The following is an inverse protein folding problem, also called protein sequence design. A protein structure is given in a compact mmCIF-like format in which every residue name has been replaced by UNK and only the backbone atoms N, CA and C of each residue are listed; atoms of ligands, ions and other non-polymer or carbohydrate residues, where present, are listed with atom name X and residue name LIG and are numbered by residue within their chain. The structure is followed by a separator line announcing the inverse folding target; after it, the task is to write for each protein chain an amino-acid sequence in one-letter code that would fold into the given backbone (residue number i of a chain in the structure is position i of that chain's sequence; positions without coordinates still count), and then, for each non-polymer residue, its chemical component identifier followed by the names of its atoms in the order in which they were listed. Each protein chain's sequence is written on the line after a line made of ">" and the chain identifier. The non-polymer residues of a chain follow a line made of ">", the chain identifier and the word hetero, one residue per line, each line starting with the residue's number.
data_IF_188156226273
#
_entry.id   IF_188156226273
#
_cell.length_a   1.000
_cell.length_b   1.000
_cell.length_c   1.000
_cell.angle_alpha   90.00
_cell.angle_beta   90.00
_cell.angle_gamma   90.00
#
_symmetry.space_group_name_H-M   'P 1'
#
loop_
_entity.id
_entity.type
_entity.pdbx_description
1 polymer ?
#
# COMPACT_ATOMS: atom_id res chain seq x y z
N UNK A 1 17.90 -20.67 -15.11
CA UNK A 1 16.94 -21.04 -14.98
C UNK A 1 16.09 -20.79 -16.41
N UNK A 2 16.83 -21.83 -17.53
CA UNK A 2 16.09 -21.67 -18.90
C UNK A 2 14.51 -22.33 -18.75
N UNK A 3 14.22 -23.20 -17.80
CA UNK A 3 13.02 -23.68 -17.92
C UNK A 3 11.68 -23.47 -16.76
N UNK A 4 12.18 -21.87 -16.51
CA UNK A 4 10.73 -21.58 -15.50
C UNK A 4 9.77 -21.09 -16.01
N UNK A 5 8.81 -21.57 -15.90
CA UNK A 5 7.12 -21.63 -16.27
C UNK A 5 6.40 -20.10 -15.84
N UNK A 6 6.93 -20.36 -14.76
CA UNK A 6 5.60 -19.56 -13.69
C UNK A 6 6.70 -18.95 -12.68
N UNK A 7 6.53 -17.53 -12.47
CA UNK A 7 7.36 -16.81 -11.59
C UNK A 7 6.30 -15.72 -10.55
N UNK A 8 6.68 -15.82 -9.21
CA UNK A 8 6.07 -14.61 -8.47
C UNK A 8 6.88 -14.13 -7.48
N UNK A 9 7.38 -12.84 -8.30
CA UNK A 9 8.16 -12.06 -7.91
C UNK A 9 7.67 -11.07 -6.52
N UNK A 10 8.13 -10.86 -5.77
CA UNK A 10 8.04 -10.27 -4.70
C UNK A 10 9.47 -8.55 -4.35
N UNK A 11 9.86 -7.80 -5.42
CA UNK A 11 10.67 -7.24 -5.50
C UNK A 11 10.57 -5.31 -4.39
N UNK A 12 11.36 -5.00 -3.53
CA UNK A 12 11.44 -4.53 -3.15
C UNK A 12 13.26 -3.53 -3.10
N UNK A 13 12.88 -2.47 -3.87
CA UNK A 13 14.34 -1.70 -4.19
C UNK A 13 14.68 -0.17 -3.39
N UNK A 14 15.33 0.44 -3.73
CA UNK A 14 15.86 1.45 -2.73
C UNK A 14 16.82 2.16 -3.54
N UNK A 15 16.50 3.67 -3.41
CA UNK A 15 17.47 4.27 -4.31
C UNK A 15 17.47 4.62 -6.07
N UNK A 16 16.41 4.08 -6.45
CA UNK A 16 16.07 3.67 -8.03
C UNK A 16 14.67 3.50 -8.43
N UNK A 17 13.50 4.18 -9.10
CA UNK A 17 12.83 3.55 -9.59
C UNK A 17 12.92 2.08 -10.33
N UNK A 18 11.74 1.23 -10.41
CA UNK A 18 11.87 0.03 -11.41
C UNK A 18 10.95 0.46 -12.28
N UNK A 19 10.75 0.43 -13.90
CA UNK A 19 9.62 0.70 -14.55
C UNK A 19 9.72 -0.92 -15.48
N UNK A 20 8.88 -0.79 -16.58
CA UNK A 20 8.74 -1.83 -17.37
C UNK A 20 9.80 -2.16 -17.91
N UNK A 21 10.40 -1.08 -18.85
CA UNK A 21 11.89 -1.82 -19.53
C UNK A 21 12.40 -2.34 -18.68
N UNK A 22 13.00 -2.10 -17.51
CA UNK A 22 13.80 -2.78 -16.34
C UNK A 22 13.41 -3.52 -16.45
N UNK A 23 12.08 -4.46 -15.75
CA UNK A 23 11.75 -5.40 -16.24
C UNK A 23 12.33 -6.62 -17.01
N UNK A 24 11.36 -6.11 -18.43
CA UNK A 24 11.78 -6.34 -19.58
C UNK A 24 13.26 -6.87 -19.93
N UNK A 25 14.16 -5.62 -19.77
CA UNK A 25 15.90 -6.02 -20.02
C UNK A 25 16.42 -6.88 -19.21
N UNK A 26 16.11 -7.26 -17.41
CA UNK A 26 16.61 -7.67 -16.61
C UNK A 26 15.32 -9.69 -16.53
N UNK A 27 14.54 -9.37 -16.68
CA UNK A 27 14.04 -10.88 -16.65
C UNK A 27 13.26 -11.15 -17.67
N UNK A 28 12.15 -10.67 -18.47
CA UNK A 28 11.22 -10.95 -19.32
C UNK A 28 12.27 -11.35 -21.08
N UNK A 29 13.25 -10.89 -21.37
CA UNK A 29 14.44 -11.42 -22.42
C UNK A 29 15.16 -12.57 -21.97
N UNK A 30 15.24 -12.77 -20.77
CA UNK A 30 16.08 -14.13 -20.37
C UNK A 30 15.02 -14.98 -20.14
N UNK A 31 14.12 -14.99 -19.43
CA UNK A 31 12.95 -16.31 -19.40
C UNK A 31 12.45 -16.15 -20.23
N UNK A 32 12.88 -16.92 -21.24
CA UNK A 32 11.51 -16.88 -22.47
C UNK A 32 10.65 -18.38 -22.47
N UNK A 33 10.53 -19.08 -21.52
CA UNK A 33 9.61 -19.78 -20.98
C UNK A 33 8.36 -19.72 -20.42
N UNK A 34 8.69 -18.22 -19.57
CA UNK A 34 7.86 -18.00 -18.63
C UNK A 34 6.58 -17.77 -18.88
N UNK A 35 5.60 -18.48 -18.66
CA UNK A 35 4.12 -18.25 -19.08
C UNK A 35 3.32 -17.48 -18.29
N UNK A 36 3.75 -17.67 -17.33
CA UNK A 36 2.87 -16.91 -16.13
C UNK A 36 4.13 -16.08 -15.23
N UNK A 37 3.97 -14.52 -15.07
CA UNK A 37 5.00 -13.89 -14.70
C UNK A 37 3.97 -12.73 -13.44
N UNK A 38 3.29 -13.51 -12.44
CA UNK A 38 3.24 -12.42 -11.27
C UNK A 38 4.01 -11.99 -10.61
N UNK A 39 3.88 -10.16 -10.43
CA UNK A 39 4.70 -9.57 -9.72
C UNK A 39 3.84 -8.52 -8.81
N UNK A 40 4.77 -7.90 -8.04
CA UNK A 40 4.78 -6.86 -7.62
C UNK A 40 6.38 -6.17 -7.03
N UNK A 41 6.38 -4.79 -6.97
CA UNK A 41 7.59 -4.06 -6.99
C UNK A 41 7.20 -2.67 -6.54
N UNK A 42 8.10 -2.81 -5.19
CA UNK A 42 8.07 -1.08 -4.37
C UNK A 42 9.25 -0.90 -4.50
N UNK A 43 9.23 0.53 -4.87
CA UNK A 43 10.63 1.10 -5.34
C UNK A 43 10.35 2.29 -4.67
N UNK A 44 11.52 3.16 -4.47
CA UNK A 44 11.80 4.16 -3.79
C UNK A 44 13.15 5.00 -4.04
N UNK A 45 12.72 6.51 -3.98
CA UNK A 45 13.92 7.20 -4.68
C UNK A 45 14.17 8.35 -3.54
N UNK A 46 14.85 9.16 -3.35
CA UNK A 46 15.31 10.26 -2.53
C UNK A 46 15.34 11.54 -3.76
N UNK A 47 14.85 12.77 -3.38
CA UNK A 47 14.55 13.54 -3.94
C UNK A 47 15.08 15.00 -4.21
N UNK A 48 16.27 14.79 -3.45
CA UNK A 48 17.20 15.78 -3.57
C UNK A 48 17.75 16.09 -4.53
N UNK A 49 18.20 15.01 -5.36
CA UNK A 49 19.05 15.21 -6.63
C UNK A 49 17.89 14.77 -7.76
N UNK A 50 16.97 14.81 -7.73
CA UNK A 50 15.75 14.62 -9.22
C UNK A 50 15.24 15.76 -9.62
N UNK A 51 15.68 15.75 -11.45
CA UNK A 51 15.73 17.00 -12.22
C UNK A 51 13.47 16.10 -12.51
N UNK A 52 13.73 15.51 -12.71
CA UNK A 52 12.22 15.12 -13.62
C UNK A 52 11.64 13.79 -12.53
N UNK A 53 10.29 13.77 -11.86
CA UNK A 53 9.65 13.31 -11.26
C UNK A 53 8.62 12.69 -12.02
N UNK A 54 9.26 11.08 -12.23
CA UNK A 54 7.56 10.38 -13.08
C UNK A 54 6.31 10.27 -12.47
N UNK A 55 5.72 10.76 -13.00
CA UNK A 55 3.77 10.77 -12.87
C UNK A 55 3.91 9.03 -12.54
N UNK A 56 2.59 8.62 -12.54
CA UNK A 56 1.85 7.13 -12.43
C UNK A 56 1.87 6.48 -14.20
N UNK A 57 1.20 7.66 -15.08
CA UNK A 57 0.94 7.42 -16.08
C UNK A 57 2.08 7.12 -17.07
N UNK A 58 3.34 8.57 -16.53
CA UNK A 58 4.74 7.44 -17.02
C UNK A 58 5.20 6.43 -16.35
N UNK A 59 5.07 5.93 -15.63
CA UNK A 59 5.60 4.54 -15.30
C UNK A 59 4.59 3.82 -15.86
N UNK A 60 3.30 3.92 -15.96
CA UNK A 60 2.19 2.95 -16.40
C UNK A 60 2.82 2.37 -17.85
N UNK A 61 3.03 3.90 -18.87
CA UNK A 61 3.23 3.61 -20.01
C UNK A 61 4.75 2.36 -20.46
N UNK A 62 5.40 2.48 -19.09
CA UNK A 62 6.75 1.59 -19.68
C UNK A 62 6.05 0.37 -19.66
N UNK A 63 5.12 -0.33 -19.17
CA UNK A 63 4.41 -2.08 -19.26
C UNK A 63 3.51 -2.09 -20.94
N UNK A 64 3.28 -0.79 -21.43
CA UNK A 64 2.70 -1.63 -22.52
C UNK A 64 2.36 -2.97 -23.58
N UNK A 65 3.92 -3.39 -23.13
CA UNK A 65 4.43 -4.32 -24.15
C UNK A 65 4.28 -5.87 -23.63
N UNK A 66 3.50 -5.95 -22.09
CA UNK A 66 2.96 -6.54 -21.31
C UNK A 66 1.60 -6.94 -21.23
N UNK A 67 1.44 -7.88 -22.96
CA UNK A 67 0.71 -8.44 -23.03
C UNK A 67 -0.50 -9.15 -22.98
N UNK A 68 -0.44 -9.85 -21.66
CA UNK A 68 -1.32 -10.15 -21.10
C UNK A 68 -1.46 -9.72 -19.25
N UNK A 69 -1.24 -8.96 -19.02
CA UNK A 69 -1.83 -8.65 -17.74
C UNK A 69 -2.03 -7.26 -16.72
N UNK A 70 -3.10 -6.99 -16.61
CA UNK A 70 -3.60 -6.02 -15.96
C UNK A 70 -2.57 -4.90 -14.87
N UNK A 71 -1.61 -4.80 -15.34
CA UNK A 71 -0.60 -3.67 -14.47
C UNK A 71 -1.25 -2.72 -13.93
N UNK A 72 -0.72 -2.89 -12.58
CA UNK A 72 -1.16 -1.24 -11.75
C UNK A 72 -0.26 -0.70 -11.24
N UNK A 73 0.09 0.51 -12.07
CA UNK A 73 1.27 1.25 -10.93
C UNK A 73 0.76 2.24 -10.17
N UNK A 74 1.11 2.68 -8.87
CA UNK A 74 0.78 4.08 -8.06
C UNK A 74 2.30 4.49 -7.82
N UNK A 75 2.19 6.06 -7.97
CA UNK A 75 3.43 7.06 -7.92
C UNK A 75 3.24 8.01 -7.09
N UNK A 76 4.03 7.93 -5.77
CA UNK A 76 3.49 8.79 -4.52
C UNK A 76 4.40 9.54 -4.07
N UNK A 77 5.02 10.83 -4.02
CA UNK A 77 5.86 11.48 -3.31
C UNK A 77 5.72 12.12 -1.71
N UNK A 78 6.19 11.79 -1.36
CA UNK A 78 6.37 12.51 -0.11
C UNK A 78 7.49 13.56 0.69
N UNK A 79 6.80 14.94 0.43
CA UNK A 79 7.43 16.05 -0.23
C UNK A 79 8.76 16.64 1.43
N UNK A 80 8.08 15.90 2.46
CA UNK A 80 8.75 16.53 3.82
C UNK A 80 10.19 15.23 3.91
N UNK A 81 9.65 14.25 3.61
CA UNK A 81 10.69 13.26 3.61
C UNK A 81 11.58 13.18 2.65
N UNK A 82 11.57 13.78 1.54
CA UNK A 82 12.28 13.85 0.21
C UNK A 82 12.99 12.26 -0.45
N UNK A 83 11.08 11.92 -0.17
CA UNK A 83 10.76 10.43 -0.70
C UNK A 83 9.92 10.41 -1.98
N UNK A 84 10.16 9.43 -3.13
CA UNK A 84 9.30 9.03 -3.86
C UNK A 84 9.07 7.47 -3.80
N UNK A 85 7.65 7.13 -3.84
CA UNK A 85 7.24 5.52 -3.69
C UNK A 85 6.85 5.42 -5.20
N UNK A 86 7.10 4.44 -5.67
CA UNK A 86 6.48 3.63 -6.71
C UNK A 86 5.82 2.21 -6.52
N UNK A 87 4.79 1.66 -6.68
CA UNK A 87 4.39 0.22 -6.22
C UNK A 87 3.71 -0.41 -7.83
N UNK A 88 4.22 -1.46 -8.31
CA UNK A 88 3.51 -1.54 -9.22
C UNK A 88 3.50 -3.11 -9.13
N UNK A 89 2.25 -3.66 -9.89
CA UNK A 89 1.89 -5.10 -9.20
C UNK A 89 0.83 -5.79 -10.43
N UNK A 90 0.96 -6.60 -10.92
CA UNK A 90 0.01 -7.55 -11.51
C UNK A 90 -1.42 -7.69 -10.83
N UNK A 91 -2.62 -7.18 -11.50
CA UNK A 91 -3.77 -7.34 -11.35
C UNK A 91 -4.72 -8.88 -11.81
N UNK A 92 -5.47 -9.42 -10.96
CA UNK A 92 -5.61 -9.31 -9.68
C UNK A 92 -4.30 -9.83 -8.84
N UNK A 93 -4.44 -8.46 -7.27
CA UNK A 93 -3.36 -8.81 -6.47
C UNK A 93 -3.00 -10.24 -5.98
N UNK A 94 -2.40 -11.10 -6.06
CA UNK A 94 -2.07 -12.72 -5.13
C UNK A 94 -1.41 -12.49 -3.91
N UNK A 95 -0.35 -11.51 -3.71
CA UNK A 95 0.49 -11.66 -2.90
C UNK A 95 -0.14 -11.54 -1.41
N UNK A 96 0.48 -12.12 -0.30
CA UNK A 96 0.24 -11.79 0.98
C UNK A 96 0.28 -11.13 1.59
N UNK A 97 1.38 -9.92 1.02
CA UNK A 97 1.76 -8.57 1.90
C UNK A 97 1.69 -7.51 1.13
N UNK A 98 1.28 -6.31 1.57
CA UNK A 98 1.36 -5.21 1.00
C UNK A 98 1.88 -4.03 2.17
N UNK A 99 3.19 -3.71 1.62
CA UNK A 99 3.98 -2.57 2.63
C UNK A 99 3.74 -1.01 2.09
N UNK A 100 3.89 -0.16 3.35
CA UNK A 100 3.53 1.47 2.61
C UNK A 100 2.69 2.13 1.93
N UNK A 101 1.34 1.42 2.45
CA UNK A 101 0.32 1.81 1.85
C UNK A 101 -0.03 3.39 2.96
N UNK A 102 -0.01 4.44 1.73
CA UNK A 102 -0.38 6.13 1.97
C UNK A 102 -1.44 6.42 2.10
N UNK A 103 -2.29 7.34 1.99
CA UNK A 103 -3.61 8.07 2.36
C UNK A 103 -3.99 7.92 0.74
N UNK A 104 -3.18 8.42 -0.07
CA UNK A 104 -3.75 8.16 -1.10
C UNK A 104 -3.39 7.02 -2.24
N UNK A 105 -3.56 6.19 -1.44
CA UNK A 105 -3.45 4.39 -1.94
C UNK A 105 -4.69 4.54 -3.25
N UNK A 106 -4.69 3.47 -4.65
CA UNK A 106 -5.57 3.60 -5.41
C UNK A 106 -7.03 3.31 -5.03
N UNK A 107 -7.38 2.69 -3.82
CA UNK A 107 -7.84 2.02 -2.89
C UNK A 107 -8.55 0.18 -3.75
N UNK A 108 -9.14 -0.75 -3.42
CA UNK A 108 -9.32 -1.88 -4.12
C UNK A 108 -9.53 -3.44 -3.17
N UNK A 109 -9.80 -3.91 -3.89
CA UNK A 109 -9.75 -5.61 -3.19
C UNK A 109 -8.98 -6.49 -3.28
N UNK A 110 -8.33 -6.43 -2.25
CA UNK A 110 -7.04 -7.40 -1.73
C UNK A 110 -7.22 -8.47 -1.15
N UNK A 111 -8.12 -9.49 -1.98
CA UNK A 111 -8.42 -10.78 -1.12
C UNK A 111 -7.48 -11.43 -0.53
N UNK A 112 -6.51 -11.65 -1.04
CA UNK A 112 -5.07 -12.42 -0.90
C UNK A 112 -4.35 -11.89 0.49
N UNK A 113 -4.49 -10.39 0.56
CA UNK A 113 -3.28 -10.01 1.77
C UNK A 113 -3.78 -10.19 2.85
N UNK A 114 -2.55 -10.36 3.59
CA UNK A 114 -3.05 -11.02 5.12
C UNK A 114 -2.02 -9.98 6.08
N UNK A 115 -1.16 -9.37 5.23
CA UNK A 115 -0.25 -8.42 6.36
C UNK A 115 -0.32 -7.20 5.19
N UNK A 116 -0.47 -6.26 6.12
CA UNK A 116 -0.24 -4.56 5.63
C UNK A 116 0.56 -3.64 6.35
N UNK A 117 1.87 -2.60 6.06
CA UNK A 117 1.82 -1.51 6.69
C UNK A 117 1.26 -0.53 5.77
N UNK A 118 1.71 0.78 7.15
CA UNK A 118 0.54 1.65 6.54
C UNK A 118 1.88 2.93 7.43
N UNK A 119 2.18 3.81 6.12
CA UNK A 119 3.04 4.87 6.19
C UNK A 119 2.69 6.12 5.91
N UNK A 120 2.64 7.01 6.48
CA UNK A 120 2.66 8.19 5.32
C UNK A 120 3.16 9.79 6.38
N UNK A 121 3.43 10.88 5.48
CA UNK A 121 3.66 12.17 6.30
C UNK A 121 2.60 12.65 6.69
N UNK A 122 1.47 12.60 6.26
CA UNK A 122 0.26 13.13 7.04
C UNK A 122 -0.65 12.17 7.54
N UNK A 123 -1.43 12.72 8.71
CA UNK A 123 -2.31 11.66 9.48
C UNK A 123 -3.31 10.88 8.92
N UNK A 124 -3.49 9.82 9.39
CA UNK A 124 -4.54 8.94 8.72
C UNK A 124 -5.62 8.91 9.52
N UNK A 125 -7.04 9.55 8.90
CA UNK A 125 -8.09 10.21 9.46
C UNK A 125 -8.86 8.52 9.58
N UNK A 126 -10.14 8.84 10.50
CA UNK A 126 -10.84 7.30 10.02
C UNK A 126 -11.62 6.73 9.40
N UNK A 127 -11.42 7.97 8.15
CA UNK A 127 -12.34 7.36 7.00
C UNK A 127 -11.13 6.71 6.10
N UNK A 128 -9.57 6.47 6.48
CA UNK A 128 -8.71 5.76 5.74
C UNK A 128 -9.05 4.29 6.33
N UNK A 129 -9.27 4.45 7.23
CA UNK A 129 -8.98 2.79 8.28
C UNK A 129 -10.43 1.95 7.82
N UNK A 130 -11.67 2.94 7.32
CA UNK A 130 -12.80 2.16 6.88
C UNK A 130 -12.39 2.20 5.49
N UNK A 131 -11.40 2.66 4.59
CA UNK A 131 -11.36 1.93 3.13
C UNK A 131 -10.19 0.93 3.19
N UNK A 132 -8.96 1.00 4.55
CA UNK A 132 -8.74 -0.05 4.87
C UNK A 132 -9.11 -0.91 4.99
N UNK A 133 -9.86 -1.25 5.81
CA UNK A 133 -10.75 -2.40 6.31
C UNK A 133 -11.49 -3.02 5.30
N UNK A 134 -12.41 -2.33 4.19
CA UNK A 134 -13.01 -2.01 2.76
C UNK A 134 -12.40 -3.03 1.84
N UNK A 135 -10.73 -2.94 1.71
CA UNK A 135 -9.80 -3.12 0.83
C UNK A 135 -9.00 -3.99 1.30
N UNK A 136 -8.98 -4.59 2.62
CA UNK A 136 -8.09 -5.76 2.80
C UNK A 136 -9.19 -6.97 3.96
N UNK A 137 -10.32 -7.23 3.79
CA UNK A 137 -11.62 -8.35 4.20
C UNK A 137 -10.81 -9.10 5.03
N UNK A 138 -9.77 -9.85 4.79
CA UNK A 138 -8.85 -10.97 5.20
C UNK A 138 -7.66 -10.49 6.26
N UNK A 139 -7.23 -9.34 5.96
CA UNK A 139 -6.28 -8.74 6.85
C UNK A 139 -6.05 -9.17 8.34
N UNK A 140 -4.81 -10.22 8.86
CA UNK A 140 -4.45 -10.68 9.87
C UNK A 140 -3.51 -9.43 10.72
N UNK A 141 -2.62 -9.02 9.83
CA UNK A 141 -1.39 -8.13 10.59
C UNK A 141 -1.59 -6.72 10.08
N UNK A 142 -1.44 -5.67 11.16
CA UNK A 142 -1.48 -4.29 10.70
C UNK A 142 -0.27 -3.87 11.28
N UNK A 143 0.73 -3.06 10.74
CA UNK A 143 1.93 -2.66 11.21
C UNK A 143 1.54 -0.80 10.86
N UNK A 144 0.99 0.53 11.81
CA UNK A 144 1.43 1.33 11.24
C UNK A 144 2.25 2.62 11.75
N UNK A 145 3.15 3.26 10.86
CA UNK A 145 3.82 3.97 11.32
C UNK A 145 3.54 5.25 11.16
N UNK A 146 3.26 5.99 11.57
CA UNK A 146 2.70 7.65 11.49
C UNK A 146 2.61 8.33 12.96
N UNK A 147 3.44 9.19 13.19
CA UNK A 147 3.74 10.48 14.44
C UNK A 147 2.55 11.25 14.54
N UNK A 148 1.76 11.57 13.25
CA UNK A 148 1.04 12.51 13.40
C UNK A 148 -0.26 12.67 13.62
N UNK A 149 -0.46 13.78 14.65
CA UNK A 149 -2.09 13.84 15.71
C UNK A 149 -3.37 13.53 14.25
N UNK A 150 -4.40 12.77 14.59
CA UNK A 150 -5.08 13.55 13.70
C UNK A 150 -6.20 14.26 13.85
N UNK A 151 -6.82 15.27 12.81
CA UNK A 151 -6.66 16.58 12.41
C UNK A 151 -8.20 16.43 12.84
N UNK A 152 -8.95 16.03 12.38
CA UNK A 152 -10.44 15.26 12.69
C UNK A 152 -10.60 14.77 13.95
N UNK A 153 -10.16 15.06 15.13
CA UNK A 153 -10.36 14.50 16.92
C UNK A 153 -12.03 14.55 16.96
N UNK A 154 -12.51 13.18 17.21
CA UNK A 154 -13.81 12.85 17.40
C UNK A 154 -14.56 13.33 19.07
N UNK A 155 -13.48 13.67 19.55
CA UNK A 155 -13.84 14.01 20.85
C UNK A 155 -14.20 15.75 21.32
N UNK A 156 -13.83 16.43 20.03
CA UNK A 156 -13.78 17.93 20.26
C UNK A 156 -14.77 18.37 19.40
N UNK A 157 -15.72 17.69 18.63
CA UNK A 157 -16.75 17.95 18.34
C UNK A 157 -18.05 17.94 19.07
N UNK A 158 -19.06 18.91 19.21
CA UNK A 158 -19.87 18.65 20.14
C UNK A 158 -20.81 17.48 20.12
N UNK A 159 -21.15 16.83 21.29
CA UNK A 159 -21.85 15.88 21.64
C UNK A 159 -23.55 15.48 20.72
N UNK A 160 -23.82 16.40 19.37
CA UNK A 160 -24.57 16.31 18.90
C UNK A 160 -24.27 15.46 17.51
N UNK A 161 -23.30 15.29 16.75
CA UNK A 161 -22.97 14.98 15.40
C UNK A 161 -22.27 13.13 15.76
N UNK A 162 -21.90 12.79 17.17
CA UNK A 162 -21.72 10.98 17.29
C UNK A 162 -22.66 10.01 16.39
N UNK A 163 -23.60 10.57 15.55
CA UNK A 163 -24.39 9.29 14.86
C UNK A 163 -23.97 8.99 13.92
N UNK A 164 -23.18 9.24 12.88
CA UNK A 164 -23.06 8.81 11.36
C UNK A 164 -21.73 7.78 11.18
N UNK A 165 -21.07 7.30 11.97
CA UNK A 165 -19.55 7.06 11.51
C UNK A 165 -19.58 5.79 12.35
N UNK A 166 -19.52 4.86 10.89
CA UNK A 166 -19.43 2.89 11.03
C UNK A 166 -19.35 2.58 12.12
N UNK A 167 -18.61 1.67 13.42
CA UNK A 167 -17.63 1.27 13.63
C UNK A 167 -16.57 0.05 12.85
N UNK A 168 -15.50 0.63 12.98
CA UNK A 168 -14.79 -0.56 11.97
C UNK A 168 -14.64 -1.72 12.46
N UNK A 169 -14.77 -2.67 11.20
CA UNK A 169 -15.00 -4.23 11.91
C UNK A 169 -13.52 -4.84 10.94
N UNK A 170 -12.44 -5.46 12.13
CA UNK A 170 -11.46 -6.12 11.41
C UNK A 170 -11.62 -7.91 12.21
N UNK A 171 -12.22 -8.23 11.62
CA UNK A 171 -12.88 -9.68 11.54
C UNK A 171 -11.82 -10.74 11.75
N UNK A 172 -10.40 -10.42 11.33
CA UNK A 172 -9.25 -11.29 11.01
C UNK A 172 -8.32 -11.29 11.84
N UNK A 173 -8.40 -9.71 12.27
CA UNK A 173 -6.64 -9.02 12.58
C UNK A 173 -6.61 -9.53 13.80
N UNK A 174 -5.17 -9.98 13.91
CA UNK A 174 -4.75 -10.66 15.25
C UNK A 174 -3.50 -10.35 15.74
N UNK A 175 -3.48 -9.40 14.97
CA UNK A 175 -1.89 -8.76 15.44
C UNK A 175 -1.84 -6.70 14.69
N UNK A 176 -1.84 -6.15 15.83
CA UNK A 176 -1.59 -4.61 15.77
C UNK A 176 -0.08 -3.95 16.38
N UNK A 177 0.54 -3.63 15.35
CA UNK A 177 1.86 -3.43 15.52
C UNK A 177 1.90 -1.52 15.47
N UNK A 178 1.79 -0.70 15.95
CA UNK A 178 2.16 0.74 15.98
C UNK A 178 3.05 1.15 16.38
N UNK A 179 4.15 1.39 15.49
CA UNK A 179 5.59 2.11 15.47
C UNK A 179 5.77 3.61 15.33
N UNK A 180 6.50 4.09 16.42
CA UNK A 180 6.18 5.90 16.25
C UNK A 180 5.11 6.33 16.23
N UNK A 181 3.93 5.95 16.59
CA UNK A 181 2.85 6.30 16.60
C UNK A 181 1.60 7.22 17.69
N UNK A 182 1.68 8.66 16.89
CA UNK A 182 0.64 9.13 17.63
C UNK A 182 -0.11 8.75 18.31
N UNK A 183 -0.64 9.08 19.63
CA UNK A 183 -1.62 8.17 20.69
C UNK A 183 -2.70 8.79 20.56
N UNK A 184 -3.39 9.39 18.94
CA UNK A 184 -4.88 9.50 18.27
C UNK A 184 -5.09 7.62 17.66
N UNK A 185 -3.85 6.88 17.57
CA UNK A 185 -4.06 5.69 16.86
C UNK A 185 -4.08 4.60 17.43
N UNK A 186 -3.43 5.18 19.06
CA UNK A 186 -4.39 3.93 20.34
C UNK A 186 -5.56 4.18 20.55
N UNK A 187 -6.51 5.38 20.43
CA UNK A 187 -7.49 5.96 20.97
C UNK A 187 -8.65 4.95 19.32
N UNK A 188 -7.88 5.36 18.25
CA UNK A 188 -8.62 4.83 16.96
C UNK A 188 -9.38 3.31 17.22
N UNK A 189 -8.10 2.54 17.80
CA UNK A 189 -7.94 0.50 17.54
C UNK A 189 -8.53 0.68 18.72
N UNK A 190 -8.25 1.27 20.05
CA UNK A 190 -8.44 0.76 21.66
C UNK A 190 -9.89 1.13 22.01
N UNK A 191 -10.28 2.05 20.83
CA UNK A 191 -12.00 2.10 21.84
C UNK A 191 -12.89 1.22 20.99
N UNK A 192 -13.77 0.71 21.65
CA UNK A 192 -14.90 -0.04 20.77
C UNK A 192 -16.08 0.79 19.91
N UNK A 193 -15.94 2.02 20.69
CA UNK A 193 -16.41 2.89 20.03
C UNK A 193 -16.46 3.58 18.57
N UNK A 194 -14.80 3.01 18.13
CA UNK A 194 -14.66 3.26 16.82
C UNK A 194 -14.01 1.81 16.00
N UNK A 195 -13.83 1.15 16.75
CA UNK A 195 -13.18 -0.10 16.16
C UNK A 195 -13.08 -1.56 16.89
N UNK A 196 -13.82 -2.40 16.19
CA UNK A 196 -13.63 -3.83 16.47
C UNK A 196 -13.44 -5.06 16.23
N UNK A 197 -12.44 -5.99 16.93
CA UNK A 197 -12.13 -6.85 16.24
C UNK A 197 -12.62 -8.00 16.72
N UNK A 198 -12.50 -9.35 15.59
CA UNK A 198 -12.81 -10.37 16.53
C UNK A 198 -12.88 -10.90 17.47
N UNK A 199 -13.91 -11.55 18.63
CA UNK A 199 -13.64 -12.28 19.69
C UNK A 199 -13.36 -13.48 19.73
#
# INVERSE_FOLDING_TARGET
>A
MLNLETLDLYLRVHGKLIDGDQLKTNIINYMLRLNKFIFFIFSTINLNNQIHLPSNEDIQHTFREFHDNRIISYVYYLPKTRIGQCHIYTYPYQLKHYHDITNNYPDGLFKYVREISLYDEYPFEHEFFIRIQQSFPFMKKLSLNNDKSQKKKFFNQSKNNYQNLSIIKYSHLIQLDLHQAHKDYLEEFLLDTKTSFAK
#
